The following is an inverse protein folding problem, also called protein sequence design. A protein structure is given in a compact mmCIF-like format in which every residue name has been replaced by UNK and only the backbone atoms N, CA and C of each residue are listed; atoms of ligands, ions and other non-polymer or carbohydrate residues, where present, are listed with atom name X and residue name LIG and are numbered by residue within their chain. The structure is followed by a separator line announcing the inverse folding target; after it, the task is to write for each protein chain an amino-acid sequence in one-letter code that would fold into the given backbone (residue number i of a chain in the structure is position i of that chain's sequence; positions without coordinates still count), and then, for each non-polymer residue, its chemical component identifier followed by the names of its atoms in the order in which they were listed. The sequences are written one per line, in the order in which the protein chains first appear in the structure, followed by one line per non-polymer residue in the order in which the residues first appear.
data_IF_913384239286
#
_entry.id   IF_913384239286
#
_cell.length_a   1.000
_cell.length_b   1.000
_cell.length_c   1.000
_cell.angle_alpha   90.00
_cell.angle_beta   90.00
_cell.angle_gamma   90.00
#
_symmetry.space_group_name_H-M   'P 1'
#
loop_
_entity.id
_entity.type
_entity.pdbx_description
1 polymer ?
#
# COMPACT_ATOMS: atom_id res chain seq x y z
N UNK A 1 -14.71 -20.04 -11.64
CA UNK A 1 -13.92 -19.39 -11.04
C UNK A 1 -13.81 -18.51 -12.13
N UNK A 2 -13.49 -17.34 -12.09
CA UNK A 2 -13.80 -15.77 -12.98
C UNK A 2 -11.89 -15.94 -13.24
N UNK A 3 -11.80 -16.67 -14.37
CA UNK A 3 -10.39 -16.10 -15.06
C UNK A 3 -9.78 -14.27 -14.54
N UNK A 4 -9.33 -13.95 -13.83
CA UNK A 4 -9.19 -12.39 -13.37
C UNK A 4 -7.78 -12.73 -12.64
N UNK A 5 -7.32 -11.22 -12.55
CA UNK A 5 -5.87 -11.10 -11.51
C UNK A 5 -6.31 -9.91 -10.84
N UNK A 6 -6.29 -9.44 -9.27
CA UNK A 6 -6.19 -8.51 -8.22
C UNK A 6 -4.87 -7.86 -8.71
N UNK A 7 -5.16 -6.37 -8.77
CA UNK A 7 -3.98 -5.48 -8.57
C UNK A 7 -2.84 -5.18 -8.00
N UNK A 8 -1.69 -5.23 -7.70
CA UNK A 8 -0.75 -4.73 -6.64
C UNK A 8 0.22 -3.77 -7.72
N UNK A 9 0.39 -2.47 -7.15
CA UNK A 9 1.38 -1.43 -7.15
C UNK A 9 2.46 -2.13 -7.22
N UNK A 10 3.48 -1.85 -8.37
CA UNK A 10 5.00 -2.24 -8.55
C UNK A 10 5.56 -1.69 -7.30
N UNK A 11 5.44 -0.46 -6.47
CA UNK A 11 6.25 0.14 -5.32
C UNK A 11 5.31 -0.48 -4.25
N UNK A 12 4.68 -1.50 -4.34
CA UNK A 12 3.69 -1.57 -2.96
C UNK A 12 4.37 -1.62 -1.58
N UNK A 13 5.66 -2.57 -2.10
CA UNK A 13 6.47 -2.79 -1.13
C UNK A 13 7.14 -1.55 -0.58
N UNK A 14 7.01 -0.79 -1.20
CA UNK A 14 8.12 0.27 -0.56
C UNK A 14 7.09 1.46 0.57
N UNK A 15 5.77 0.57 0.41
CA UNK A 15 5.16 2.24 1.39
C UNK A 15 5.48 2.11 3.37
N UNK A 16 5.59 3.27 3.44
CA UNK A 16 6.38 2.88 4.79
C UNK A 16 5.14 2.29 5.54
N UNK A 17 3.85 2.02 5.23
CA UNK A 17 3.11 0.92 6.02
C UNK A 17 2.85 -0.48 5.92
N UNK A 18 3.13 -0.70 4.48
CA UNK A 18 3.31 -1.89 4.18
C UNK A 18 4.88 -2.55 4.66
N UNK A 19 5.93 -1.60 5.06
CA UNK A 19 7.34 -2.23 5.39
C UNK A 19 6.91 -2.31 6.87
N UNK A 20 6.63 -1.70 7.72
CA UNK A 20 6.76 -1.85 9.24
C UNK A 20 5.45 -2.82 9.09
N UNK A 21 4.29 -3.28 8.60
CA UNK A 21 3.86 -3.97 9.05
C UNK A 21 3.99 -5.80 8.14
N UNK A 22 5.21 -5.59 7.58
CA UNK A 22 6.51 -6.72 6.81
C UNK A 22 6.81 -6.98 8.39
N UNK A 23 7.66 -5.93 9.10
CA UNK A 23 8.64 -6.17 9.87
C UNK A 23 7.78 -6.42 10.96
N UNK A 24 6.46 -6.29 11.56
CA UNK A 24 5.95 -6.40 12.84
C UNK A 24 5.07 -7.61 12.69
N UNK A 25 4.34 -8.29 11.34
CA UNK A 25 3.01 -9.27 11.22
C UNK A 25 3.07 -9.24 9.92
N UNK A 26 4.17 -10.10 9.48
CA UNK A 26 4.31 -10.28 7.80
C UNK A 26 2.94 -11.35 7.58
N UNK A 27 1.98 -12.25 8.26
CA UNK A 27 1.22 -13.23 8.15
C UNK A 27 -0.20 -11.93 7.63
N UNK A 28 -0.36 -11.11 8.54
CA UNK A 28 -1.00 -10.20 8.15
C UNK A 28 -1.29 -9.30 7.09
N UNK A 29 -0.16 -9.37 6.23
CA UNK A 29 0.20 -8.78 4.68
C UNK A 29 -0.39 -10.14 3.82
N UNK A 30 -0.44 -11.08 3.79
CA UNK A 30 -0.47 -12.17 3.25
C UNK A 30 -1.99 -12.19 3.09
N UNK A 31 -2.86 -12.24 4.46
CA UNK A 31 -4.08 -11.88 4.33
C UNK A 31 -4.75 -10.88 3.60
N UNK A 32 -3.80 -9.78 4.13
CA UNK A 32 -4.54 -8.69 3.30
C UNK A 32 -4.41 -9.06 1.87
N UNK A 33 -3.54 -9.37 0.99
CA UNK A 33 -3.27 -9.73 -0.35
C UNK A 33 -4.17 -11.01 -0.59
N UNK A 34 -4.66 -11.50 0.25
CA UNK A 34 -5.90 -12.73 0.07
C UNK A 34 -7.19 -12.24 -0.38
N UNK A 35 -7.42 -11.19 0.55
CA UNK A 35 -8.56 -10.57 0.73
C UNK A 35 -8.69 -9.63 -0.43
N UNK A 36 -7.40 -8.83 -0.74
CA UNK A 36 -8.31 -8.36 -2.46
C UNK A 36 -8.06 -9.13 -3.18
N UNK A 37 -7.64 -10.37 -3.30
CA UNK A 37 -8.03 -11.43 -4.27
C UNK A 37 -9.45 -11.63 -4.24
N UNK A 38 -9.77 -12.05 -2.94
CA UNK A 38 -11.18 -12.53 -3.02
C UNK A 38 -11.77 -11.80 -3.69
N UNK A 39 -11.83 -10.30 -3.14
CA UNK A 39 -12.91 -9.15 -3.28
C UNK A 39 -13.11 -8.67 -4.79
N UNK A 40 -11.85 -9.46 -5.59
CA UNK A 40 -11.68 -8.87 -7.20
C UNK A 40 -12.17 -10.55 -7.76
N UNK A 41 -12.06 -11.44 -7.77
CA UNK A 41 -12.81 -12.57 -7.88
C UNK A 41 -14.36 -12.50 -7.68
N UNK A 42 -14.65 -11.84 -6.68
CA UNK A 42 -16.57 -11.99 -6.10
C UNK A 42 -17.09 -10.74 -6.60
N UNK A 43 -16.06 -9.81 -7.15
CA UNK A 43 -16.87 -8.21 -7.60
C UNK A 43 -17.73 -7.78 -6.40
N UNK A 44 -16.73 -7.53 -4.91
CA UNK A 44 -17.43 -7.13 -4.20
C UNK A 44 -16.96 -5.48 -3.39
N UNK A 45 -16.62 -4.81 -4.67
CA UNK A 45 -15.77 -3.75 -3.95
C UNK A 45 -15.06 -3.69 -2.79
N UNK A 46 -14.62 -4.47 -2.24
CA UNK A 46 -13.80 -4.43 -1.09
C UNK A 46 -14.19 -5.18 -0.05
N UNK A 47 -15.64 -5.05 0.06
CA UNK A 47 -16.47 -5.83 1.10
C UNK A 47 -16.14 -7.49 1.88
N UNK A 48 -15.94 -8.10 2.36
CA UNK A 48 -15.52 -9.29 3.16
C UNK A 48 -16.44 -9.26 4.05
N UNK A 49 -17.25 -10.91 3.63
CA UNK A 49 -18.12 -11.15 4.35
C UNK A 49 -17.45 -12.11 5.80
N UNK A 50 -18.47 -12.14 6.56
CA UNK A 50 -17.90 -12.82 7.58
C UNK A 50 -17.76 -14.40 7.29
N UNK A 51 -18.39 -15.04 6.88
CA UNK A 51 -17.85 -16.07 6.14
C UNK A 51 -16.88 -16.40 5.37
N UNK A 52 -16.25 -15.70 4.61
CA UNK A 52 -15.28 -15.25 3.50
C UNK A 52 -14.23 -15.39 4.35
N UNK A 53 -14.09 -14.31 5.28
CA UNK A 53 -12.33 -14.11 6.27
C UNK A 53 -12.58 -14.95 7.25
N UNK A 54 -14.01 -15.83 7.63
CA UNK A 54 -13.26 -17.06 8.89
C UNK A 54 -13.53 -18.28 8.44
N UNK A 55 -13.80 -18.75 6.78
CA UNK A 55 -14.41 -20.08 6.95
C UNK A 55 -13.56 -20.11 5.35
N UNK A 56 -13.46 -19.32 4.55
CA UNK A 56 -13.39 -19.53 3.02
C UNK A 56 -11.68 -19.00 3.29
N UNK A 57 -10.71 -18.13 3.90
CA UNK A 57 -9.61 -17.44 4.32
C UNK A 57 -9.03 -18.25 5.38
N UNK A 58 -9.96 -18.27 6.27
CA UNK A 58 -9.31 -18.61 7.69
C UNK A 58 -8.79 -18.00 8.20
N UNK A 59 -8.70 -16.63 8.02
CA UNK A 59 -7.87 -15.81 9.02
C UNK A 59 -8.17 -16.26 10.36
N UNK A 60 -6.84 -15.80 10.94
CA UNK A 60 -6.95 -16.01 12.47
C UNK A 60 -7.61 -14.24 13.04
N UNK A 61 -8.09 -15.05 14.21
CA UNK A 61 -8.65 -13.81 14.87
C UNK A 61 -7.39 -12.21 15.11
N UNK A 62 -6.52 -13.04 15.88
CA UNK A 62 -5.18 -11.62 16.11
C UNK A 62 -4.90 -11.49 14.80
N UNK A 63 -5.09 -11.62 13.80
CA UNK A 63 -4.66 -11.16 12.50
C UNK A 63 -5.97 -10.24 12.07
N UNK A 64 -7.15 -10.79 12.15
CA UNK A 64 -8.14 -9.40 11.80
C UNK A 64 -7.73 -8.30 12.88
N UNK A 65 -7.20 -8.80 14.21
CA UNK A 65 -7.79 -7.55 14.70
C UNK A 65 -6.72 -6.48 14.59
N UNK A 66 -5.51 -7.24 14.16
CA UNK A 66 -4.52 -6.47 13.81
C UNK A 66 -4.77 -5.22 12.39
N UNK A 67 -5.30 -6.47 11.66
CA UNK A 67 -5.61 -5.59 9.99
C UNK A 67 -6.26 -4.51 10.62
N UNK A 68 -7.33 -4.67 11.69
CA UNK A 68 -8.76 -3.42 12.01
C UNK A 68 -7.72 -2.34 12.45
N UNK A 69 -6.91 -2.53 13.33
CA UNK A 69 -5.87 -1.55 14.13
C UNK A 69 -4.77 -0.83 13.52
N UNK A 70 -4.38 -1.17 12.60
CA UNK A 70 -3.55 -0.67 11.67
C UNK A 70 -4.30 -0.34 10.24
N UNK A 71 -5.92 0.07 10.08
CA UNK A 71 -6.40 0.10 9.11
C UNK A 71 -6.27 -0.41 7.46
N UNK A 72 -6.38 -1.72 8.02
CA UNK A 72 -5.83 -2.27 6.37
C UNK A 72 -7.62 -2.65 6.08
N UNK A 73 -8.23 -2.98 7.30
CA UNK A 73 -9.74 -3.29 6.76
C UNK A 73 -10.51 -2.48 8.29
N UNK A 74 -11.51 -2.01 7.83
CA UNK A 74 -12.78 -1.15 8.83
C UNK A 74 -13.82 -2.59 8.72
N UNK A 75 -13.78 -2.35 10.04
CA UNK A 75 -15.57 -3.35 10.55
C UNK A 75 -16.65 -2.70 10.17
N UNK A 76 -17.26 -3.24 9.85
CA UNK A 76 -19.05 -2.90 8.86
C UNK A 76 -19.77 -3.19 10.07
N UNK A 77 -21.11 -1.95 10.39
CA UNK A 77 -22.15 -2.20 11.27
C UNK A 77 -22.73 -3.00 11.20
N UNK A 78 -22.99 -3.72 9.87
CA UNK A 78 -23.70 -4.87 9.43
C UNK A 78 -23.08 -6.59 9.47
N UNK A 79 -21.84 -6.37 10.26
CA UNK A 79 -21.01 -7.13 10.12
C UNK A 79 -20.41 -7.56 8.51
N UNK A 80 -18.69 -8.14 9.14
CA UNK A 80 -17.72 -8.24 8.05
C UNK A 80 -16.89 -6.99 7.96
N UNK A 81 -16.03 -6.99 6.90
CA UNK A 81 -15.25 -5.80 6.60
C UNK A 81 -15.04 -5.13 5.63
N UNK A 82 -14.68 -4.40 5.51
CA UNK A 82 -13.77 -3.41 3.77
C UNK A 82 -12.71 -3.18 3.67
N UNK A 83 -12.13 -3.62 2.83
CA UNK A 83 -10.58 -3.02 2.80
C UNK A 83 -10.45 -1.70 2.35
N UNK A 84 -9.47 -1.04 3.20
CA UNK A 84 -9.07 0.01 3.12
C UNK A 84 -8.62 0.42 1.47
N UNK A 85 -9.76 2.18 0.84
CA UNK A 85 -8.68 2.41 -0.41
C UNK A 85 -9.12 0.95 -1.61
N UNK A 86 -9.74 -0.34 -1.24
CA UNK A 86 -9.58 -0.91 -2.54
C UNK A 86 -10.02 -0.32 -3.93
N UNK A 87 -10.96 0.64 -4.34
CA UNK A 87 -11.31 1.45 -5.13
C UNK A 87 -11.12 2.23 -5.79
N UNK A 88 -9.46 2.73 -4.85
CA UNK A 88 -8.26 3.77 -5.58
C UNK A 88 -7.87 2.58 -6.38
N UNK A 89 -7.57 1.35 -6.48
CA UNK A 89 -6.68 0.48 -7.30
C UNK A 89 -7.02 -0.72 -7.94
N UNK A 90 -7.93 -0.87 -7.96
CA UNK A 90 -9.15 -1.84 -8.25
C UNK A 90 -10.49 -1.07 -9.12
N UNK A 91 -11.19 -1.86 -9.96
CA UNK A 91 -11.92 -1.49 -10.57
C UNK A 91 -13.49 -2.01 -9.95
N UNK A 92 -14.51 -0.82 -10.13
CA UNK A 92 -15.57 -1.41 -8.83
C UNK A 92 -16.07 -2.27 -10.43
N UNK A 93 -17.01 -3.29 -9.71
CA UNK A 93 -18.22 -4.15 -10.13
C UNK A 93 -18.72 -3.57 -11.01
N UNK A 94 -19.43 -2.42 -11.09
CA UNK A 94 -20.28 -1.85 -11.73
C UNK A 94 -19.70 -1.60 -13.34
N UNK A 95 -18.11 -0.59 -13.15
CA UNK A 95 -17.52 -0.34 -13.99
C UNK A 95 -17.08 -1.86 -15.04
N UNK A 96 -17.00 -2.82 -14.09
CA UNK A 96 -16.84 -4.14 -14.52
C UNK A 96 -17.91 -4.67 -15.46
N UNK A 97 -19.16 -4.74 -14.85
CA UNK A 97 -20.51 -5.79 -15.36
C UNK A 97 -20.16 -4.19 -16.90
N UNK A 98 -20.14 -2.95 -16.90
CA UNK A 98 -20.41 -2.21 -17.77
C UNK A 98 -19.47 -2.46 -19.02
N UNK A 99 -18.51 -2.84 -18.50
CA UNK A 99 -17.56 -3.36 -19.55
C UNK A 99 -17.70 -4.99 -20.45
N UNK A 100 -18.23 -5.57 -19.50
CA UNK A 100 -18.61 -6.55 -19.79
C UNK A 100 -19.79 -6.94 -20.62
N UNK A 101 -20.41 -5.35 -20.38
CA UNK A 101 -21.84 -5.28 -21.32
C UNK A 101 -21.70 -4.69 -22.64
N UNK A 102 -20.83 -3.82 -22.52
CA UNK A 102 -20.08 -3.31 -24.00
C UNK A 102 -19.04 -4.61 -24.95
N UNK A 103 -18.60 -5.04 -24.29
CA UNK A 103 -17.83 -6.54 -24.95
C UNK A 103 -18.91 -7.26 -25.91
N UNK A 104 -19.80 -7.77 -24.78
CA UNK A 104 -21.52 -8.27 -25.17
C UNK A 104 -21.71 -7.99 -26.62
N UNK A 105 -22.29 -6.09 -26.00
CA UNK A 105 -23.28 -6.18 -27.44
C UNK A 105 -22.09 -5.80 -28.72
N UNK A 106 -20.68 -5.66 -28.64
CA UNK A 106 -20.14 -5.10 -29.65
C UNK A 106 -19.96 -6.46 -30.58
N UNK A 107 -19.69 -7.94 -29.83
CA UNK A 107 -19.49 -9.44 -29.85
C UNK A 107 -20.64 -9.52 -30.90
N UNK A 108 -22.19 -9.39 -30.24
CA UNK A 108 -23.23 -9.68 -31.00
C UNK A 108 -23.72 -8.67 -32.70
N UNK A 109 -23.21 -7.29 -32.43
CA UNK A 109 -22.93 -6.62 -33.89
C UNK A 109 -22.03 -6.60 -34.90
N UNK A 110 -20.97 -7.79 -34.69
CA UNK A 110 -19.99 -8.40 -35.19
C UNK A 110 -20.49 -9.83 -35.40
N UNK A 111 -20.78 -10.27 -34.74
CA UNK A 111 -21.90 -11.75 -34.95
C UNK A 111 -23.00 -12.16 -35.88
N UNK A 112 -23.74 -10.85 -35.99
CA UNK A 112 -25.32 -10.86 -37.02
C UNK A 112 -24.54 -10.27 -38.21
N UNK A 113 -22.71 -10.34 -38.52
CA UNK A 113 -22.59 -9.96 -40.23
C UNK A 113 -22.05 -11.24 -40.64
N UNK A 114 -22.95 -11.86 -41.19
CA UNK A 114 -22.69 -13.10 -42.25
C UNK A 114 -21.65 -12.84 -43.04
N UNK A 115 -20.71 -13.68 -42.90
CA UNK A 115 -19.42 -13.56 -44.37
C UNK A 115 -18.16 -12.92 -43.52
N UNK A 116 -17.34 -13.50 -42.99
CA UNK A 116 -16.13 -13.63 -43.75
C UNK A 116 -15.12 -12.48 -44.04
N UNK A 117 -14.01 -12.31 -43.47
CA UNK A 117 -12.40 -11.61 -43.76
C UNK A 117 -12.65 -10.14 -44.03
N UNK A 118 -12.06 -9.40 -43.09
CA UNK A 118 -11.81 -8.44 -43.12
C UNK A 118 -10.55 -8.33 -44.52
N UNK A 119 -10.87 -7.15 -45.84
CA UNK A 119 -9.80 -7.10 -46.47
C UNK A 119 -8.79 -6.73 -45.95
N UNK A 120 -7.49 -6.81 -46.07
CA UNK A 120 -6.08 -6.52 -45.22
C UNK A 120 -6.02 -4.44 -45.10
N UNK A 121 -6.23 -4.21 -46.69
CA UNK A 121 -6.77 -3.12 -47.23
C UNK A 121 -7.10 -1.69 -46.34
N UNK A 122 -7.59 -2.19 -45.39
CA UNK A 122 -8.72 -1.23 -43.96
C UNK A 122 -7.74 -0.87 -43.30
N UNK A 123 -6.85 -1.42 -43.50
CA UNK A 123 -5.64 -1.47 -42.14
C UNK A 123 -4.35 0.33 -41.86
N UNK A 124 -4.76 0.73 -43.85
CA UNK A 124 -3.55 1.45 -44.18
C UNK A 124 -4.04 2.57 -44.72
N UNK A 125 -4.58 4.00 -44.36
CA UNK A 125 -4.98 4.66 -45.69
C UNK A 125 -3.82 5.50 -46.40
N UNK A 126 -2.53 5.66 -45.36
CA UNK A 126 -1.48 6.22 -46.25
C UNK A 126 0.27 5.23 -46.15
N UNK A 127 0.17 4.52 -47.68
CA UNK A 127 1.06 4.17 -47.75
C UNK A 127 2.48 4.88 -47.98
N UNK A 128 3.36 5.11 -47.02
CA UNK A 128 4.82 5.31 -47.23
C UNK A 128 5.43 3.93 -47.23
N UNK A 129 5.59 3.26 -48.33
CA UNK A 129 6.89 2.58 -48.35
C UNK A 129 7.93 3.03 -48.77
N UNK A 130 9.18 1.98 -48.02
CA UNK A 130 10.35 2.41 -47.76
C UNK A 130 10.86 1.32 -48.01
N UNK A 131 10.88 1.30 -49.02
CA UNK A 131 12.20 0.00 -50.25
C UNK A 131 13.56 -0.05 -49.85
N UNK A 132 14.26 -0.66 -49.42
CA UNK A 132 16.13 -0.85 -49.11
C UNK A 132 16.13 -0.96 -47.99
N UNK A 133 16.50 -1.99 -47.43
CA UNK A 133 18.02 -2.69 -47.90
C UNK A 133 18.18 -4.30 -46.90
N UNK A 134 18.66 -5.01 -48.50
CA UNK A 134 19.24 -6.32 -48.58
C UNK A 134 20.55 -5.78 -47.42
N UNK A 135 21.05 -6.82 -46.81
CA UNK A 135 21.46 -8.45 -47.33
C UNK A 135 21.83 -9.48 -46.08
N UNK A 136 21.72 -10.91 -45.72
CA UNK A 136 21.84 -11.67 -44.87
C UNK A 136 23.45 -11.64 -44.79
N UNK A 137 23.70 -12.33 -43.65
CA UNK A 137 25.05 -13.09 -43.63
C UNK A 137 26.43 -12.74 -43.65
N UNK A 138 27.11 -13.81 -42.25
CA UNK A 138 28.78 -14.34 -43.11
C UNK A 138 28.87 -15.60 -42.62
N UNK A 139 29.36 -16.37 -43.40
CA UNK A 139 29.79 -17.87 -43.31
C UNK A 139 31.16 -17.89 -41.88
N UNK A 140 31.00 -18.96 -41.18
CA UNK A 140 32.34 -20.03 -41.00
C UNK A 140 32.00 -21.12 -40.03
N UNK A 141 32.01 -22.33 -40.01
CA UNK A 141 32.86 -23.68 -40.83
C UNK A 141 32.64 -24.62 -40.12
N UNK A 142 32.32 -25.63 -40.61
CA UNK A 142 32.07 -26.94 -40.16
C UNK A 142 33.35 -27.70 -39.54
N UNK A 143 33.72 -28.75 -38.73
CA UNK A 143 33.23 -30.08 -38.97
C UNK A 143 33.00 -30.98 -38.22
N UNK A 144 32.42 -32.28 -38.36
CA UNK A 144 32.67 -33.39 -38.42
C UNK A 144 31.91 -34.44 -37.27
N UNK A 145 31.58 -35.38 -37.58
CA UNK A 145 31.62 -36.61 -37.90
C UNK A 145 30.32 -37.28 -37.89
N UNK A 146 30.48 -38.81 -39.20
CA UNK A 146 29.51 -39.86 -38.92
C UNK A 146 29.29 -40.67 -38.03
N UNK A 147 27.85 -41.06 -38.15
CA UNK A 147 27.23 -42.76 -38.84
C UNK A 147 26.50 -43.33 -37.67
N UNK A 148 25.71 -44.35 -38.28
CA UNK A 148 24.94 -45.55 -38.04
C UNK A 148 23.89 -45.59 -37.51
N UNK A 149 22.81 -46.12 -38.34
CA UNK A 149 21.67 -46.18 -38.33
C UNK A 149 20.73 -47.10 -37.51
N UNK A 150 19.33 -46.87 -37.12
CA UNK A 150 18.68 -48.08 -37.00
C UNK A 150 16.85 -47.30 -37.17
N UNK A 151 16.21 -48.10 -38.02
CA UNK A 151 14.59 -47.58 -38.32
C UNK A 151 14.31 -48.48 -37.12
N UNK A 152 12.60 -47.92 -37.07
CA UNK A 152 11.52 -47.96 -37.76
C UNK A 152 10.25 -47.44 -36.56
N UNK A 153 9.44 -46.28 -36.96
CA UNK A 153 8.34 -46.13 -37.50
C UNK A 153 7.49 -44.88 -37.64
N UNK A 154 6.91 -44.72 -38.72
CA UNK A 154 5.87 -43.76 -39.01
C UNK A 154 5.83 -42.26 -37.97
N UNK A 155 6.42 -41.48 -37.98
CA UNK A 155 5.51 -40.11 -37.74
C UNK A 155 4.27 -39.20 -38.77
N UNK A 156 3.34 -39.13 -38.84
CA UNK A 156 2.91 -38.64 -39.36
C UNK A 156 3.28 -37.04 -39.27
N UNK A 157 3.31 -36.62 -40.84
CA UNK A 157 3.85 -34.86 -40.83
C UNK A 157 3.15 -34.25 -40.10
N UNK A 158 4.24 -33.66 -39.72
CA UNK A 158 3.92 -31.97 -39.21
C UNK A 158 3.50 -31.13 -40.12
N UNK A 159 2.13 -30.60 -40.08
CA UNK A 159 1.80 -29.47 -40.80
C UNK A 159 1.75 -28.19 -39.80
N UNK A 160 2.23 -27.53 -40.56
CA UNK A 160 2.32 -25.81 -39.76
C UNK A 160 1.15 -25.13 -39.14
N UNK A 161 1.37 -25.30 -37.92
CA UNK A 161 0.06 -24.11 -36.88
C UNK A 161 0.56 -23.12 -36.92
N UNK A 162 0.11 -22.03 -37.81
CA UNK A 162 -0.15 -20.50 -37.14
C UNK A 162 -0.46 -20.85 -35.80
N UNK A 163 0.37 -20.13 -34.70
CA UNK A 163 -0.26 -20.28 -33.35
C UNK A 163 -1.07 -18.70 -33.38
N UNK A 164 -2.32 -19.21 -33.77
CA UNK A 164 -3.53 -18.01 -33.77
C UNK A 164 -3.70 -17.35 -32.01
N UNK A 165 -3.38 -16.17 -32.14
CA UNK A 165 -3.89 -15.20 -30.70
C UNK A 165 -4.35 -15.17 -29.77
N UNK A 166 -5.26 -16.43 -29.79
CA UNK A 166 -6.86 -16.91 -29.35
C UNK A 166 -6.69 -17.36 -28.50
N UNK A 167 -5.70 -18.45 -28.11
CA UNK A 167 -5.76 -19.18 -27.13
C UNK A 167 -5.26 -18.46 -25.69
N UNK A 168 -5.20 -17.22 -25.84
CA UNK A 168 -4.76 -16.62 -23.94
C UNK A 168 -5.47 -16.23 -23.59
N UNK A 169 -7.15 -16.29 -23.56
CA UNK A 169 -7.88 -15.78 -22.74
C UNK A 169 -9.39 -16.45 -22.55
N UNK A 170 -9.92 -17.25 -22.19
CA UNK A 170 -10.88 -17.89 -22.00
C UNK A 170 -12.30 -16.95 -21.62
N UNK A 171 -12.04 -15.77 -21.39
CA UNK A 171 -13.10 -15.18 -20.75
C UNK A 171 -13.21 -13.86 -21.78
N UNK A 172 -12.15 -13.24 -22.93
CA UNK A 172 -12.53 -12.48 -24.05
C UNK A 172 -12.65 -10.82 -23.70
N UNK A 173 -11.99 -10.84 -22.28
CA UNK A 173 -11.68 -9.43 -21.83
C UNK A 173 -10.15 -9.00 -22.42
N UNK A 174 -10.49 -8.03 -23.37
CA UNK A 174 -9.08 -7.23 -23.91
C UNK A 174 -8.02 -6.65 -22.69
N UNK A 175 -7.06 -7.23 -22.96
CA UNK A 175 -5.92 -6.61 -22.43
C UNK A 175 -5.63 -5.60 -21.68
N UNK A 176 -6.49 -4.57 -22.41
CA UNK A 176 -6.45 -3.31 -22.09
C UNK A 176 -7.06 -3.26 -20.22
N UNK A 177 -8.02 -3.88 -20.16
CA UNK A 177 -9.24 -3.53 -18.79
C UNK A 177 -8.34 -4.20 -17.93
N UNK A 178 -7.49 -5.41 -18.17
CA UNK A 178 -5.83 -5.92 -17.20
C UNK A 178 -5.00 -4.88 -16.77
N UNK A 179 -4.68 -3.75 -17.96
CA UNK A 179 -3.65 -2.76 -17.74
C UNK A 179 -4.60 -1.31 -17.34
N UNK A 180 -4.25 -0.89 -16.42
CA UNK A 180 -4.51 0.68 -16.19
C UNK A 180 -3.07 1.34 -16.39
N UNK A 181 -3.66 2.77 -16.67
CA UNK A 181 -2.40 3.68 -17.61
C UNK A 181 -1.22 4.00 -16.94
N UNK A 182 0.14 4.06 -17.75
CA UNK A 182 1.20 4.88 -16.81
C UNK A 182 0.59 6.19 -16.80
N UNK A 183 1.67 6.47 -15.41
CA UNK A 183 1.44 7.92 -15.00
C UNK A 183 2.34 8.10 -15.66
N UNK A 184 1.80 9.45 -16.18
CA UNK A 184 2.48 10.67 -17.17
C UNK A 184 3.65 11.18 -15.90
N UNK A 185 4.74 11.11 -16.12
CA UNK A 185 5.68 11.76 -15.49
C UNK A 185 6.27 12.96 -16.45
N UNK A 186 5.47 14.24 -16.18
CA UNK A 186 6.10 15.27 -16.11
C UNK A 186 6.28 16.69 -15.17
N UNK A 187 7.16 17.45 -15.41
CA UNK A 187 7.30 18.39 -14.31
C UNK A 187 8.74 19.05 -14.90
N UNK A 188 9.14 20.11 -14.87
CA UNK A 188 8.23 21.31 -14.75
C UNK A 188 8.06 22.22 -15.66
N UNK A 189 7.25 23.82 -15.45
CA UNK A 189 7.11 25.23 -15.85
C UNK A 189 6.06 24.82 -17.46
N UNK A 190 5.00 25.97 -17.37
CA UNK A 190 5.64 27.65 -16.65
C UNK A 190 3.80 28.04 -16.56
N UNK A 191 3.75 29.26 -15.66
CA UNK A 191 2.81 29.79 -15.34
C UNK A 191 1.34 29.95 -16.00
N UNK A 192 0.33 29.89 -15.17
CA UNK A 192 -0.78 30.89 -15.09
C UNK A 192 -2.06 30.00 -14.41
N UNK A 193 -2.51 30.91 -13.37
CA UNK A 193 -4.24 30.47 -12.40
C UNK A 193 -5.02 30.36 -13.40
N UNK A 194 -5.60 29.44 -12.86
CA UNK A 194 -7.37 29.49 -13.58
C UNK A 194 -7.99 28.78 -12.24
N UNK A 195 -8.32 29.04 -11.24
CA UNK A 195 -9.29 28.49 -9.81
C UNK A 195 -10.07 27.55 -9.85
N UNK A 196 -10.51 26.67 -9.91
CA UNK A 196 -11.66 25.85 -9.42
C UNK A 196 -11.23 24.86 -8.65
N UNK A 197 -11.75 25.42 -7.70
CA UNK A 197 -12.32 24.78 -6.45
C UNK A 197 -13.59 23.98 -6.59
N UNK A 198 -13.14 22.74 -6.74
CA UNK A 198 -14.05 21.83 -6.17
C UNK A 198 -13.47 20.59 -5.18
N UNK A 199 -13.71 21.20 -4.05
CA UNK A 199 -13.64 20.35 -3.32
C UNK A 199 -14.43 18.79 -2.57
N UNK A 200 -13.45 17.84 -3.10
CA UNK A 200 -13.83 16.51 -2.73
C UNK A 200 -13.83 16.01 -1.23
N UNK A 201 -15.29 15.95 -1.01
CA UNK A 201 -15.26 15.62 0.62
C UNK A 201 -14.63 14.38 0.90
N UNK A 202 -13.71 14.13 1.81
CA UNK A 202 -13.48 13.30 2.37
C UNK A 202 -14.16 13.02 3.45
N UNK A 203 -14.82 11.64 3.54
CA UNK A 203 -16.15 11.41 4.30
C UNK A 203 -14.62 10.26 5.59
N UNK A 204 -14.61 11.54 6.17
CA UNK A 204 -13.11 10.61 7.38
C UNK A 204 -13.93 10.09 8.38
N UNK A 205 -13.41 9.32 9.09
CA UNK A 205 -13.92 8.81 10.11
C UNK A 205 -13.69 9.40 11.39
N UNK A 206 -13.72 10.75 11.39
CA UNK A 206 -14.00 12.00 12.48
C UNK A 206 -15.37 11.93 12.21
N UNK A 207 -16.40 11.52 11.50
CA UNK A 207 -17.75 11.35 11.33
C UNK A 207 -18.76 10.56 12.12
N UNK A 208 -18.38 9.19 12.56
CA UNK A 208 -19.21 8.63 13.35
C UNK A 208 -18.94 9.01 14.71
N UNK A 209 -20.32 9.83 15.35
CA UNK A 209 -20.46 10.27 16.54
C UNK A 209 -20.10 9.35 17.66
N UNK A 210 -19.67 9.86 19.25
CA UNK A 210 -19.48 9.14 20.05
C UNK A 210 -21.28 8.85 20.55
N UNK A 211 -21.28 7.58 20.89
CA UNK A 211 -22.51 6.92 21.59
C UNK A 211 -22.27 8.02 22.86
N UNK A 212 -23.99 8.43 23.36
CA UNK A 212 -24.06 8.99 24.47
C UNK A 212 -23.51 8.79 25.70
N UNK A 213 -23.15 7.20 26.01
CA UNK A 213 -22.45 6.62 27.21
C UNK A 213 -21.28 7.31 26.77
N UNK A 214 -20.63 7.05 25.64
CA UNK A 214 -19.46 7.55 25.59
C UNK A 214 -18.81 8.88 25.37
N UNK A 215 -19.57 9.87 24.84
CA UNK A 215 -19.36 10.97 24.98
C UNK A 215 -19.84 11.78 26.38
N UNK A 216 -20.26 11.30 27.44
CA UNK A 216 -20.47 11.46 28.67
C UNK A 216 -19.37 10.75 29.36
N UNK A 217 -18.72 9.83 28.72
CA UNK A 217 -16.99 9.20 29.31
C UNK A 217 -15.88 10.42 28.86
N UNK A 218 -16.19 10.77 27.53
CA UNK A 218 -15.14 11.91 27.30
C UNK A 218 -15.64 12.92 27.86
N UNK A 219 -16.81 13.78 28.58
CA UNK A 219 -16.46 15.45 29.07
C UNK A 219 -16.34 14.93 30.67
N UNK A 220 -16.50 13.60 31.02
CA UNK A 220 -16.06 13.70 32.80
C UNK A 220 -14.38 13.48 31.76
N UNK A 221 -13.70 12.75 31.17
CA UNK A 221 -12.14 12.49 31.22
C UNK A 221 -11.38 14.22 30.69
N UNK A 222 -12.72 14.99 29.74
CA UNK A 222 -12.12 16.07 29.47
C UNK A 222 -11.69 17.29 30.67
N UNK A 223 -12.72 16.88 31.49
CA UNK A 223 -12.97 17.65 32.51
C UNK A 223 -11.55 17.51 34.23
N UNK A 224 -11.30 16.07 34.26
CA UNK A 224 -10.63 15.92 34.92
C UNK A 224 -9.36 16.37 34.26
N UNK A 225 -8.68 15.93 32.85
CA UNK A 225 -7.43 16.02 32.86
C UNK A 225 -6.80 18.32 32.62
N UNK A 226 -5.75 18.02 33.72
CA UNK A 226 -5.60 19.40 33.70
C UNK A 226 -5.45 20.16 32.89
N UNK A 227 -4.77 19.76 31.62
CA UNK A 227 -4.50 21.07 30.10
C UNK A 227 -6.02 20.59 29.24
N UNK A 228 -6.02 21.71 29.18
CA UNK A 228 -7.24 22.14 27.98
C UNK A 228 -6.96 22.25 27.01
N UNK A 229 -6.55 21.31 26.34
CA UNK A 229 -5.31 21.51 25.11
C UNK A 229 -5.88 20.34 23.75
N UNK A 230 -6.36 21.28 22.43
CA UNK A 230 -7.08 20.53 21.40
C UNK A 230 -8.57 19.45 21.22
N UNK A 231 -9.73 19.86 22.05
CA UNK A 231 -10.66 19.47 22.63
C UNK A 231 -11.16 17.79 21.53
N UNK A 232 -11.11 18.51 20.19
CA UNK A 232 -11.87 18.02 18.97
C UNK A 232 -10.61 16.54 18.39
N UNK A 233 -9.76 16.92 18.55
CA UNK A 233 -8.46 15.79 18.09
C UNK A 233 -7.83 14.76 19.23
N UNK A 234 -8.59 15.31 20.66
CA UNK A 234 -8.22 14.42 21.79
C UNK A 234 -9.79 13.52 22.06
N UNK A 235 -11.21 14.27 21.47
CA UNK A 235 -12.07 13.10 21.06
C UNK A 235 -12.03 12.06 20.64
N UNK A 236 -11.43 12.07 19.37
CA UNK A 236 -10.99 11.22 18.52
C UNK A 236 -10.00 10.13 19.05
N UNK A 237 -8.96 10.67 19.37
CA UNK A 237 -7.54 9.73 20.66
C UNK A 237 -8.61 9.10 21.51
N UNK A 238 -9.95 9.60 22.29
CA UNK A 238 -10.66 8.88 23.20
C UNK A 238 -11.26 7.78 22.61
N UNK A 239 -12.14 7.76 21.36
CA UNK A 239 -12.41 7.11 20.97
C UNK A 239 -11.82 5.58 20.57
N UNK A 240 -10.59 5.92 19.96
CA UNK A 240 -9.37 4.90 19.81
C UNK A 240 -9.06 4.16 21.02
N UNK A 241 -8.84 5.06 22.29
CA UNK A 241 -8.27 4.17 23.28
C UNK A 241 -9.75 3.60 24.16
N UNK A 242 -10.81 4.04 23.74
CA UNK A 242 -11.70 2.80 24.19
C UNK A 242 -11.79 1.67 23.97
N UNK A 243 -11.46 1.47 22.81
CA UNK A 243 -11.29 0.13 21.97
C UNK A 243 -9.72 -0.93 22.56
N UNK A 244 -9.14 0.54 22.64
CA UNK A 244 -7.38 -0.32 23.48
C UNK A 244 -7.58 -0.73 24.62
N UNK A 245 -8.30 0.01 25.69
CA UNK A 245 -8.59 0.46 26.95
C UNK A 245 -9.88 -0.74 27.17
N UNK A 246 -10.69 -1.93 26.31
CA UNK A 246 -12.02 -2.43 26.47
C UNK A 246 -12.87 -1.33 27.61
N UNK A 247 -12.88 -0.05 26.82
CA UNK A 247 -14.06 0.62 27.67
C UNK A 247 -13.18 1.69 28.05
N UNK A 248 -13.96 2.85 29.53
CA UNK A 248 -13.66 3.70 29.77
C UNK A 248 -13.00 4.03 31.33
N UNK A 249 -13.24 2.85 31.98
CA UNK A 249 -12.71 2.33 33.28
C UNK A 249 -11.54 2.88 33.75
N UNK A 250 -10.64 2.14 32.74
CA UNK A 250 -9.20 2.40 32.65
C UNK A 250 -8.70 3.64 32.77
N UNK A 251 -9.09 4.25 31.28
CA UNK A 251 -8.97 5.59 31.07
C UNK A 251 -8.90 6.68 32.19
N UNK A 252 -10.47 6.37 32.89
CA UNK A 252 -10.79 7.70 33.57
C UNK A 252 -9.76 7.50 35.14
N UNK A 253 -9.51 5.90 35.59
CA UNK A 253 -8.58 5.39 36.35
C UNK A 253 -7.20 6.20 36.40
N UNK A 254 -7.15 6.45 35.10
CA UNK A 254 -5.91 6.88 34.78
C UNK A 254 -5.29 8.40 34.93
N UNK A 255 -6.45 9.08 34.06
CA UNK A 255 -6.68 10.65 33.97
C UNK A 255 -6.62 11.19 35.65
N UNK A 256 -7.45 10.38 36.54
CA UNK A 256 -7.73 10.42 37.75
C UNK A 256 -6.48 10.19 38.71
N UNK A 257 -5.71 9.71 38.59
CA UNK A 257 -4.59 9.01 39.40
C UNK A 257 -3.66 10.25 38.52
N UNK A 258 -3.10 10.48 37.52
CA UNK A 258 -2.63 11.44 36.68
C UNK A 258 -2.70 13.10 37.14
N UNK A 259 -4.40 13.44 36.95
CA UNK A 259 -4.18 14.59 37.73
C UNK A 259 -4.08 15.02 39.18
N UNK A 260 -3.75 13.85 40.05
CA UNK A 260 -3.41 13.65 41.34
C UNK A 260 -2.18 13.83 41.53
N UNK A 261 -1.24 13.84 40.62
CA UNK A 261 0.14 13.07 40.75
C UNK A 261 0.92 14.60 41.57
N UNK A 262 1.75 14.20 42.31
CA UNK A 262 2.67 14.62 42.98
C UNK A 262 3.98 15.41 42.11
N UNK A 263 4.49 14.74 41.30
CA UNK A 263 5.28 14.56 40.24
C UNK A 263 5.11 15.36 39.33
N UNK A 264 4.11 16.42 39.37
CA UNK A 264 3.43 17.07 37.94
C UNK A 264 5.08 18.16 38.06
N UNK A 265 5.25 18.66 36.28
CA UNK A 265 6.22 19.72 36.84
C UNK A 265 5.53 21.18 37.63
N UNK A 266 6.06 21.76 37.88
CA UNK A 266 5.83 22.88 39.10
C UNK A 266 5.14 24.53 38.18
N UNK A 267 5.61 23.97 37.05
CA UNK A 267 5.62 25.14 36.45
C UNK A 267 3.80 24.98 36.01
N UNK A 268 3.07 24.33 35.67
CA UNK A 268 1.69 23.98 35.61
C UNK A 268 1.59 23.36 34.67
N UNK A 269 0.49 23.58 33.71
CA UNK A 269 -0.04 23.02 32.87
C UNK A 269 1.07 22.78 31.10
N UNK A 270 2.05 23.48 31.23
CA UNK A 270 2.77 23.79 30.20
C UNK A 270 3.37 22.67 29.43
N UNK A 271 4.17 21.80 30.46
CA UNK A 271 4.66 20.94 30.07
C UNK A 271 4.07 19.44 30.71
N UNK A 272 2.65 19.86 30.67
CA UNK A 272 2.10 18.40 30.73
C UNK A 272 1.34 17.83 29.38
N UNK A 273 1.82 16.86 29.17
CA UNK A 273 1.15 16.24 27.40
C UNK A 273 0.05 16.88 27.26
N UNK A 274 0.15 16.85 26.05
CA UNK A 274 -1.48 16.70 25.56
C UNK A 274 -3.05 15.95 25.77
N UNK A 275 -3.92 16.10 26.12
CA UNK A 275 -5.07 15.23 26.30
C UNK A 275 -5.01 14.02 24.90
N UNK A 276 -4.44 14.49 24.09
CA UNK A 276 -4.33 13.60 22.85
C UNK A 276 -3.29 12.83 22.41
N UNK A 277 -1.95 12.95 22.40
CA UNK A 277 -0.62 12.54 22.79
C UNK A 277 -0.61 11.48 24.12
N UNK A 278 -1.77 12.22 25.28
CA UNK A 278 -1.68 11.06 26.52
C UNK A 278 -2.55 9.81 26.62
N UNK A 279 -3.69 10.17 25.68
CA UNK A 279 -4.24 9.38 25.02
C UNK A 279 -3.94 8.25 23.95
N UNK A 280 -3.55 8.75 22.70
CA UNK A 280 -2.47 7.68 22.05
C UNK A 280 -1.29 6.92 22.53
N UNK A 281 -0.97 7.76 23.48
CA UNK A 281 0.55 6.92 24.44
C UNK A 281 0.34 5.76 25.71
N UNK A 282 -1.35 5.84 25.54
CA UNK A 282 -1.50 4.22 26.80
C UNK A 282 -1.28 5.33 28.07
N UNK A 283 -1.14 6.43 28.44
CA UNK A 283 -0.91 6.78 29.48
C UNK A 283 -1.46 6.54 31.08
N UNK A 284 -3.06 6.09 30.65
CA UNK A 284 -3.45 5.48 31.11
C UNK A 284 -3.27 4.24 32.27
N UNK A 285 -2.40 3.65 31.78
CA UNK A 285 -1.08 2.48 31.93
C UNK A 285 -0.48 2.71 32.87
N UNK A 286 0.22 3.82 32.99
CA UNK A 286 1.29 4.51 33.85
C UNK A 286 0.85 4.62 35.11
N UNK A 287 1.80 4.12 35.94
CA UNK A 287 1.50 4.04 37.41
C UNK A 287 1.91 5.47 38.22
N UNK A 288 2.61 6.05 37.42
CA UNK A 288 3.07 7.68 37.77
C UNK A 288 3.28 8.53 36.46
N UNK A 289 3.09 9.70 36.85
CA UNK A 289 4.24 10.70 35.55
C UNK A 289 5.60 10.63 35.65
N UNK A 290 5.94 10.00 34.35
CA UNK A 290 7.03 10.22 34.01
C UNK A 290 6.82 11.22 33.01
N UNK A 291 7.46 12.64 33.40
CA UNK A 291 8.33 13.24 32.54
C UNK A 291 9.32 12.31 31.30
N UNK A 292 8.45 12.67 30.50
CA UNK A 292 9.08 12.49 29.16
C UNK A 292 10.64 12.55 29.09
N UNK A 293 11.25 10.94 29.59
CA UNK A 293 12.56 11.34 29.63
C UNK A 293 13.18 12.85 29.49
N UNK A 294 13.55 13.56 30.34
CA UNK A 294 14.84 14.42 29.74
C UNK A 294 15.63 13.84 28.47
N UNK A 295 15.63 14.54 27.37
CA UNK A 295 16.55 14.36 26.52
C UNK A 295 17.71 13.89 26.92
N UNK A 296 17.42 12.43 26.66
CA UNK A 296 19.68 12.13 26.28
C UNK A 296 20.27 13.09 25.56
N UNK A 297 21.38 13.81 25.88
CA UNK A 297 21.97 14.85 24.90
C UNK A 297 21.85 14.69 23.51
N UNK A 298 21.25 15.23 22.83
CA UNK A 298 20.58 15.04 21.26
C UNK A 298 21.94 13.96 20.76
N UNK A 299 21.88 12.77 20.45
CA UNK A 299 22.69 12.09 19.67
C UNK A 299 23.08 12.99 18.68
N UNK A 300 24.00 13.19 18.34
CA UNK A 300 24.54 14.05 16.64
C UNK A 300 23.89 13.27 15.50
N UNK A 301 23.47 14.38 14.88
CA UNK A 301 22.35 13.57 13.58
C UNK A 301 23.64 13.11 13.01
N UNK A 302 23.08 11.89 12.20
CA UNK A 302 23.91 11.43 11.22
C UNK A 302 24.88 12.16 10.59
N UNK A 303 24.67 13.74 10.26
CA UNK A 303 24.95 14.46 9.39
C UNK A 303 26.28 15.08 10.61
N UNK A 304 25.82 15.70 11.80
CA UNK A 304 26.80 15.41 12.94
C UNK A 304 28.06 14.52 12.85
N UNK A 305 27.65 13.32 13.01
CA UNK A 305 28.05 12.21 13.37
C UNK A 305 29.31 12.19 12.12
N UNK A 306 28.96 11.92 11.04
CA UNK A 306 29.63 11.78 9.64
C UNK A 306 30.50 12.92 9.73
N UNK A 307 30.55 14.00 10.05
CA UNK A 307 31.30 15.14 10.06
C UNK A 307 32.02 14.71 11.11
N UNK A 308 31.92 14.52 12.43
CA UNK A 308 32.76 14.07 13.63
C UNK A 308 33.73 12.95 13.08
N UNK A 309 33.35 12.06 11.91
CA UNK A 309 34.07 10.72 11.55
C UNK A 309 35.13 11.05 10.75
N UNK A 310 34.77 12.21 10.13
CA UNK A 310 35.64 13.19 8.90
C UNK A 310 36.78 13.62 9.57
N UNK A 311 35.91 14.50 10.35
CA UNK A 311 37.04 15.32 11.38
C UNK A 311 38.22 14.84 11.77
N UNK A 312 38.17 13.45 12.79
CA UNK A 312 38.77 12.71 13.01
C UNK A 312 39.61 11.47 12.11
N UNK A 313 39.51 11.12 11.42
CA UNK A 313 39.96 10.58 9.81
C UNK A 313 40.99 11.57 9.81
N UNK A 314 40.60 13.00 9.11
CA UNK A 314 41.89 14.21 8.65
C UNK A 314 43.06 14.19 10.04
N UNK A 315 42.16 14.20 11.14
CA UNK A 315 43.58 14.20 12.61
C UNK A 315 44.24 12.83 12.51
N UNK A 316 43.48 12.17 12.39
CA UNK A 316 44.87 10.86 12.38
C UNK A 316 45.71 10.59 10.80
N UNK A 317 45.62 11.42 9.42
CA UNK A 317 46.31 11.76 8.89
C UNK A 317 47.45 12.93 8.44
N UNK A 318 47.14 13.78 9.36
CA UNK A 318 47.61 14.81 10.16
C UNK A 318 49.10 14.53 11.22
N UNK A 319 48.28 13.25 12.15
CA UNK A 319 49.27 12.87 12.94
C UNK A 319 50.17 11.92 12.18
N UNK A 320 49.94 11.51 11.19
CA UNK A 320 50.55 10.06 10.77
C UNK A 320 51.85 10.71 9.64
N UNK A 321 51.53 11.83 9.16
CA UNK A 321 52.24 13.08 8.02
C UNK A 321 53.25 13.73 8.94
N UNK A 322 52.92 14.08 10.11
CA UNK A 322 53.98 14.76 11.72
C UNK A 322 54.49 13.61 11.99
N UNK A 323 54.53 12.22 11.95
CA UNK A 323 54.87 11.04 12.66
C UNK A 323 56.15 10.87 11.62
N UNK A 324 55.74 10.66 10.18
CA UNK A 324 57.08 10.40 9.26
C UNK A 324 57.43 11.54 8.90
N UNK A 325 57.69 12.68 9.28
CA UNK A 325 58.15 13.68 8.94
C UNK A 325 59.22 13.63 10.00
N UNK A 326 58.96 13.32 11.44
CA UNK A 326 59.83 13.13 12.80
C UNK A 326 60.76 12.10 12.39
N UNK A 327 60.46 11.26 11.58
CA UNK A 327 61.20 9.77 11.01
C UNK A 327 62.16 9.71 10.30
N UNK A 328 61.57 10.82 9.44
CA UNK A 328 62.88 11.60 7.74
C UNK A 328 64.09 12.32 8.14
N UNK A 329 63.69 13.11 9.55
CA UNK A 329 64.98 13.85 10.35
C UNK A 329 65.99 13.01 11.46
N UNK A 330 65.90 11.98 11.21
CA UNK A 330 66.75 11.07 12.46
C UNK A 330 67.84 9.71 11.81
#
# INVERSE_FOLDING_TARGET
MSNGYARLKNDFWHSPKIMRALAENPAAIGYYVAGISYASDNLTDGHLSETAVCYAMRVPDEIIDWLEDEGFWECLEDGGWMIHGYLEHQNSREKIEHARKKDAQRKRATGDREDGIRTESERNPNGIRSDLTQNPKPKTQNPSDSSYEESHTTRVREEDGIRTESERNPNGIRSDLTQNPKPKTQNPSDSSYEESHTTRVRESEEDNPLTATEQGYFDHFWDLYPKKQGKRDAMFAFKRALRRAHGATAIIAGVTRFAQDPNRPPDGDRYLRSPKNWLEGDCWKDTNYTPTATRTPAQPSKQQQNLQHNLDLVRMVEAQERGEAIAELK
#
